data_IF_664381842641
#
_entry.id   IF_664381842641
#
_cell.length_a   1.000
_cell.length_b   1.000
_cell.length_c   1.000
_cell.angle_alpha   90.00
_cell.angle_beta   90.00
_cell.angle_gamma   90.00
#
_symmetry.space_group_name_H-M   'P 1'
#
loop_
_entity.id
_entity.type
_entity.pdbx_description
1 polymer ?
#
# COMPACT_ATOMS: atom_id res chain seq x y z
N UNK A 1 -11.66 -4.80 18.71
CA UNK A 1 -10.56 -5.46 18.44
C UNK A 1 -9.99 -5.21 16.55
N UNK A 2 -8.60 -5.08 17.02
CA UNK A 2 -7.93 -4.68 15.70
C UNK A 2 -7.27 -6.22 14.72
N UNK A 3 -7.02 -5.88 13.88
CA UNK A 3 -6.78 -7.24 12.97
C UNK A 3 -5.17 -6.70 12.47
N UNK A 4 -3.90 -7.41 12.73
CA UNK A 4 -2.65 -6.94 12.44
C UNK A 4 -2.14 -7.93 11.40
N UNK A 5 -1.87 -7.42 10.46
CA UNK A 5 -0.82 -8.04 9.14
C UNK A 5 0.10 -7.55 8.99
N UNK A 6 1.52 -8.74 8.89
CA UNK A 6 2.61 -8.27 8.44
C UNK A 6 2.87 -8.71 7.19
N UNK A 7 3.61 -8.00 6.10
CA UNK A 7 4.14 -8.88 4.76
C UNK A 7 5.11 -8.31 4.54
N UNK A 8 6.32 -8.89 4.53
CA UNK A 8 7.97 -8.60 3.83
C UNK A 8 8.18 -9.67 2.44
N UNK A 9 8.57 -8.82 1.68
CA UNK A 9 8.97 -9.40 0.20
C UNK A 9 10.95 -8.69 -0.16
N UNK A 10 10.84 -9.38 -0.85
CA UNK A 10 12.46 -8.92 -1.33
C UNK A 10 12.54 -8.58 -2.99
N UNK A 11 12.59 -7.52 -3.29
CA UNK A 11 12.47 -6.69 -4.45
C UNK A 11 14.57 -6.62 -5.10
N UNK A 12 14.35 -7.17 -6.30
CA UNK A 12 15.13 -7.18 -7.10
C UNK A 12 15.68 -6.28 -7.75
N UNK A 13 16.08 -4.82 -6.77
CA UNK A 13 16.10 -3.76 -7.48
C UNK A 13 16.75 -2.70 -6.32
N UNK A 14 17.28 -1.57 -6.66
CA UNK A 14 17.60 -0.73 -4.94
C UNK A 14 16.62 0.00 -4.68
N UNK A 15 17.34 0.39 -3.30
CA UNK A 15 16.10 0.98 -2.76
C UNK A 15 15.54 2.47 -3.34
N UNK A 16 16.14 3.59 -4.04
CA UNK A 16 16.03 4.42 -4.64
C UNK A 16 15.13 4.31 -5.62
N UNK A 17 15.36 3.51 -6.95
CA UNK A 17 14.38 2.55 -7.97
C UNK A 17 12.84 2.01 -7.19
N UNK A 18 12.68 1.22 -6.35
CA UNK A 18 12.04 1.03 -5.62
C UNK A 18 10.88 2.18 -5.15
N UNK A 19 11.57 3.18 -4.28
CA UNK A 19 11.15 4.03 -3.87
C UNK A 19 10.49 4.96 -5.11
N UNK A 20 10.85 5.66 -6.02
CA UNK A 20 10.44 6.37 -6.74
C UNK A 20 8.92 5.14 -7.90
N UNK A 21 9.09 4.16 -7.89
CA UNK A 21 7.83 3.62 -8.46
C UNK A 21 7.05 3.41 -7.04
N UNK A 22 7.01 3.17 -6.40
CA UNK A 22 6.04 3.12 -5.03
C UNK A 22 5.58 4.82 -4.89
N UNK A 23 6.44 5.73 -4.95
CA UNK A 23 5.85 7.33 -4.49
C UNK A 23 5.23 7.78 -5.39
N UNK A 24 4.84 7.13 -6.93
CA UNK A 24 4.11 7.50 -7.68
C UNK A 24 2.70 7.30 -7.76
N UNK A 25 1.76 7.86 -7.72
CA UNK A 25 0.33 7.13 -7.47
C UNK A 25 -0.16 6.73 -9.12
N UNK A 26 0.01 6.90 -10.43
CA UNK A 26 0.16 7.05 -11.33
C UNK A 26 0.68 5.36 -11.65
N UNK A 27 1.79 4.82 -10.85
CA UNK A 27 1.28 3.10 -10.92
C UNK A 27 0.81 2.58 -9.80
N UNK A 28 -0.11 3.22 -9.17
CA UNK A 28 -0.95 2.27 -7.88
C UNK A 28 -1.76 1.37 -8.65
N UNK A 29 -2.35 1.55 -9.81
CA UNK A 29 -3.33 0.49 -10.35
C UNK A 29 -3.07 -0.55 -10.86
N UNK A 30 -1.51 -0.53 -11.53
CA UNK A 30 -0.54 -1.52 -12.12
C UNK A 30 -0.49 -2.73 -10.88
N UNK A 31 -0.37 -2.44 -9.51
CA UNK A 31 -0.22 -3.35 -8.49
C UNK A 31 -1.56 -3.31 -7.57
N UNK A 32 -2.29 -2.59 -7.82
CA UNK A 32 -3.81 -2.84 -7.07
C UNK A 32 -5.05 -2.49 -7.92
N UNK A 33 -5.28 -3.73 -8.42
CA UNK A 33 -5.29 -3.74 -9.48
C UNK A 33 -7.47 -3.46 -9.27
N UNK A 34 -7.83 -3.59 -7.88
CA UNK A 34 -9.26 -3.26 -7.45
C UNK A 34 -9.09 -1.44 -7.20
N UNK A 35 -8.28 -0.86 -7.53
CA UNK A 35 -7.69 0.85 -7.40
C UNK A 35 -8.36 1.15 -9.09
N UNK A 36 -9.71 2.20 -8.23
CA UNK A 36 -10.12 2.68 -9.15
C UNK A 36 -10.09 4.08 -9.78
N UNK A 37 -9.86 4.87 -9.15
CA UNK A 37 -9.19 6.36 -8.79
C UNK A 37 -8.50 6.54 -7.74
N UNK A 38 -7.64 7.81 -7.64
CA UNK A 38 -6.56 8.28 -7.06
C UNK A 38 -7.07 9.85 -7.00
N UNK A 39 -7.25 10.77 -5.93
CA UNK A 39 -7.73 11.96 -5.88
C UNK A 39 -6.77 12.83 -4.63
N UNK A 40 -5.90 13.60 -5.00
CA UNK A 40 -5.46 14.29 -3.96
C UNK A 40 -5.88 15.85 -3.73
N UNK A 41 -6.47 15.38 -2.61
CA UNK A 41 -7.24 16.34 -1.69
C UNK A 41 -7.21 17.89 -1.27
N UNK A 42 -6.10 17.67 -0.54
CA UNK A 42 -5.65 18.87 0.31
C UNK A 42 -3.63 18.32 0.97
N UNK A 43 -3.33 19.27 1.25
CA UNK A 43 -1.78 19.31 1.83
C UNK A 43 -0.99 19.47 0.49
N UNK A 44 0.36 19.04 0.92
CA UNK A 44 1.24 18.89 -0.25
C UNK A 44 1.53 17.74 -0.76
N UNK A 45 1.10 16.97 -2.04
CA UNK A 45 1.41 15.90 -2.55
C UNK A 45 2.70 14.86 -2.26
N UNK A 46 2.31 13.36 -1.57
CA UNK A 46 3.13 12.50 -0.57
C UNK A 46 4.09 13.00 0.43
N UNK A 47 3.53 14.16 0.90
CA UNK A 47 4.00 15.12 2.40
C UNK A 47 3.47 14.67 3.49
N UNK A 48 3.79 14.44 4.92
CA UNK A 48 2.72 14.48 5.87
C UNK A 48 1.63 15.40 6.42
N UNK A 49 0.35 14.79 6.44
CA UNK A 49 -1.14 15.26 6.52
C UNK A 49 -1.38 15.82 4.80
N UNK A 50 -0.87 15.74 4.04
CA UNK A 50 -1.34 15.29 2.80
C UNK A 50 -2.57 14.09 2.48
N UNK A 51 -3.73 14.31 1.94
CA UNK A 51 -5.15 14.14 2.05
C UNK A 51 -5.50 13.98 0.62
N UNK A 52 -5.85 12.60 0.33
CA UNK A 52 -5.86 11.74 -0.51
C UNK A 52 -7.33 11.28 -0.51
N UNK A 53 -8.10 10.91 -1.97
CA UNK A 53 -9.68 10.17 -1.86
C UNK A 53 -8.84 8.75 -2.68
N UNK A 54 -8.82 7.51 -2.53
CA UNK A 54 -9.01 6.18 -3.00
C UNK A 54 -10.50 5.98 -3.19
N UNK A 55 -10.68 5.18 -4.36
CA UNK A 55 -11.76 4.43 -4.96
C UNK A 55 -11.33 3.03 -5.33
N UNK A 56 -11.95 2.24 -4.80
CA UNK A 56 -11.69 0.64 -4.81
C UNK A 56 -12.97 -0.11 -5.29
N UNK A 57 -12.84 -0.49 -6.08
CA UNK A 57 -13.89 -1.64 -6.67
C UNK A 57 -13.52 -2.98 -5.72
N UNK A 58 -14.19 -3.49 -4.83
CA UNK A 58 -14.44 -4.88 -4.44
C UNK A 58 -15.60 -5.46 -4.66
N UNK A 59 -15.02 -6.77 -5.84
CA UNK A 59 -16.58 -7.41 -6.42
C UNK A 59 -17.85 -6.77 -6.39
N UNK A 60 -17.64 -5.14 -7.39
CA UNK A 60 -18.75 -4.91 -7.81
C UNK A 60 -19.46 -3.65 -6.65
N UNK A 61 -18.87 -3.66 -5.32
CA UNK A 61 -18.96 -3.12 -4.59
C UNK A 61 -17.90 -1.67 -3.85
N UNK A 62 -18.13 -0.43 -4.47
CA UNK A 62 -17.11 0.67 -4.50
C UNK A 62 -16.91 1.47 -2.78
N UNK A 63 -15.90 1.12 -2.35
CA UNK A 63 -15.24 1.39 -1.41
C UNK A 63 -14.38 2.64 -1.36
N UNK A 64 -14.77 3.93 -0.94
CA UNK A 64 -13.95 5.30 -0.97
C UNK A 64 -13.01 5.18 0.78
N UNK A 65 -11.62 5.51 0.42
CA UNK A 65 -11.25 5.83 1.76
C UNK A 65 -10.35 6.56 1.70
N UNK A 66 -10.19 7.35 2.65
CA UNK A 66 -9.54 8.52 2.77
C UNK A 66 -8.46 8.32 3.56
N UNK A 67 -6.80 8.40 2.36
CA UNK A 67 -5.66 8.23 2.99
C UNK A 67 -5.30 9.59 3.26
N UNK A 68 -4.31 9.29 4.77
CA UNK A 68 -3.80 10.64 4.93
C UNK A 68 -2.39 10.53 5.44
N UNK A 69 -1.27 10.63 4.82
CA UNK A 69 0.31 10.41 5.13
C UNK A 69 0.58 10.77 6.53
N UNK A 70 0.90 10.38 7.48
CA UNK A 70 0.95 10.71 8.75
C UNK A 70 2.87 10.80 8.83
N UNK A 71 3.51 10.21 8.27
CA UNK A 71 5.21 10.30 8.14
C UNK A 71 5.94 9.55 6.79
N UNK A 72 6.97 10.56 6.86
CA UNK A 72 7.53 10.02 5.59
C UNK A 72 8.86 10.65 5.54
N UNK A 73 9.90 9.30 5.18
CA UNK A 73 11.30 9.39 5.39
C UNK A 73 11.75 8.75 3.92
N UNK A 74 11.71 9.69 2.93
CA UNK A 74 12.59 9.06 1.86
C UNK A 74 13.81 8.55 1.70
N UNK A 75 14.46 7.48 0.86
CA UNK A 75 13.33 6.64 0.49
C UNK A 75 13.17 5.36 1.51
N UNK A 76 13.10 5.53 2.73
CA UNK A 76 12.84 4.17 3.73
C UNK A 76 11.40 3.93 4.63
N UNK A 77 11.04 5.04 4.70
CA UNK A 77 9.62 4.81 5.26
C UNK A 77 8.24 5.54 4.63
N UNK A 78 7.25 5.16 4.84
CA UNK A 78 5.84 5.72 4.85
C UNK A 78 5.27 5.41 5.51
N UNK A 79 4.43 6.23 6.01
CA UNK A 79 3.03 6.23 7.20
C UNK A 79 2.23 6.32 6.75
N UNK A 80 0.54 5.92 6.79
CA UNK A 80 -0.30 6.34 6.71
C UNK A 80 -1.34 5.97 7.27
N UNK A 81 -2.79 6.65 6.93
CA UNK A 81 -4.13 6.16 7.83
C UNK A 81 -4.87 6.12 6.79
N UNK A 82 -6.15 4.94 6.38
CA UNK A 82 -6.90 5.05 5.26
C UNK A 82 -7.97 4.34 6.04
N UNK A 83 -9.19 5.54 6.11
CA UNK A 83 -10.38 5.41 6.45
C UNK A 83 -11.33 5.39 5.24
N UNK A 84 -12.48 4.62 6.31
CA UNK A 84 -13.65 4.23 5.46
C UNK A 84 -14.72 3.88 6.29
N UNK A 85 -16.26 4.14 5.70
CA UNK A 85 -17.26 3.56 6.51
C UNK A 85 -17.19 2.61 7.24
N UNK A 86 -16.40 1.86 6.87
CA UNK A 86 -16.29 -0.09 7.17
C UNK A 86 -15.11 -0.61 7.94
N UNK A 87 -14.37 0.49 8.27
CA UNK A 87 -12.72 0.06 8.47
C UNK A 87 -11.82 1.65 8.62
N UNK A 88 -10.82 1.23 9.54
CA UNK A 88 -9.79 2.56 9.87
C UNK A 88 -8.48 2.00 10.29
N UNK A 89 -7.52 2.18 8.71
CA UNK A 89 -6.15 1.13 9.21
C UNK A 89 -4.89 2.11 8.69
N UNK A 90 -4.46 1.69 9.40
CA UNK A 90 -2.81 2.21 10.08
C UNK A 90 -1.99 1.36 9.33
N UNK A 91 -1.00 1.76 8.04
CA UNK A 91 -0.38 0.68 7.44
C UNK A 91 1.26 1.72 7.34
N UNK A 92 1.85 1.21 7.83
CA UNK A 92 3.83 1.61 7.97
C UNK A 92 4.47 1.30 7.17
N UNK A 93 5.15 1.25 6.15
CA UNK A 93 6.11 0.63 5.46
C UNK A 93 7.41 1.03 5.16
N UNK A 94 8.07 0.04 5.36
CA UNK A 94 9.84 0.18 5.56
C UNK A 94 10.62 -0.67 4.14
N UNK A 95 11.11 0.10 3.93
CA UNK A 95 12.38 -0.07 2.65
C UNK A 95 13.47 0.16 2.87
N UNK A 96 13.74 -1.25 3.28
CA UNK A 96 15.40 -1.78 3.79
C UNK A 96 16.12 -2.10 2.27
N UNK A 97 17.92 -1.57 2.55
CA UNK A 97 18.67 -2.02 1.58
C UNK A 97 19.51 -3.69 2.00
N UNK A 98 19.53 -4.39 1.38
CA UNK A 98 20.45 -5.72 1.84
C UNK A 98 21.62 -5.74 1.29
N UNK A 99 23.04 -6.45 1.74
CA UNK A 99 23.99 -6.43 1.65
C UNK A 99 24.32 -6.76 -0.06
N UNK A 100 22.97 -7.32 -0.58
CA UNK A 100 23.21 -7.89 -2.03
C UNK A 100 22.62 -6.75 -3.12
N UNK A 101 22.70 -5.74 -2.79
CA UNK A 101 21.72 -4.37 -3.00
C UNK A 101 20.38 -4.79 -3.85
N UNK A 102 19.71 -5.58 -3.39
CA UNK A 102 18.17 -5.71 -2.82
C UNK A 102 17.53 -4.59 -2.10
N UNK A 103 16.32 -4.79 -2.15
CA UNK A 103 15.03 -3.73 -1.35
C UNK A 103 14.29 -5.03 -0.45
N UNK A 104 14.56 -5.24 0.63
CA UNK A 104 13.57 -5.19 1.42
C UNK A 104 11.95 -4.60 1.73
N UNK A 105 10.84 -4.71 1.63
CA UNK A 105 9.75 -4.52 1.97
C UNK A 105 9.45 -5.02 2.88
N UNK A 106 8.77 -4.33 3.88
CA UNK A 106 8.04 -4.60 5.24
C UNK A 106 6.94 -3.88 5.09
N UNK A 107 5.75 -4.12 4.74
CA UNK A 107 4.73 -3.60 5.50
C UNK A 107 3.49 -3.81 6.68
N UNK A 108 3.29 -3.29 7.76
CA UNK A 108 2.71 -3.56 8.72
C UNK A 108 1.31 -2.86 8.76
N UNK A 109 0.17 -3.58 8.55
CA UNK A 109 -1.17 -3.21 8.37
C UNK A 109 -1.54 -3.59 9.84
N UNK A 110 -2.81 -2.09 10.80
CA UNK A 110 -3.41 -2.29 11.88
C UNK A 110 -4.50 -1.67 11.31
N UNK A 111 -5.66 -3.00 11.28
CA UNK A 111 -7.17 -2.73 10.71
C UNK A 111 -7.90 -2.78 11.47
N UNK A 112 -8.92 -1.67 11.99
CA UNK A 112 -9.72 -1.75 13.03
C UNK A 112 -11.28 -1.64 11.82
N UNK A 113 -12.30 -2.79 11.98
CA UNK A 113 -13.34 -2.70 11.73
C UNK A 113 -14.66 -2.37 12.62
N UNK A 114 -15.55 -1.69 11.79
CA UNK A 114 -16.58 -0.39 12.21
C UNK A 114 -17.60 -1.74 12.33
N UNK A 115 -18.73 -1.28 12.90
CA UNK A 115 -20.20 -2.03 13.02
C UNK A 115 -20.24 -3.35 12.72
N UNK A 116 -21.22 -3.70 11.68
CA UNK A 116 -21.56 -4.91 11.21
C UNK A 116 -19.70 -5.93 10.53
N UNK A 117 -19.20 -4.88 10.15
CA UNK A 117 -17.88 -4.97 9.58
C UNK A 117 -17.08 -5.82 10.81
N UNK A 118 -17.23 -5.79 12.04
CA UNK A 118 -16.35 -6.17 12.97
C UNK A 118 -16.70 -8.02 12.83
N UNK A 119 -17.86 -7.87 12.71
CA UNK A 119 -18.24 -10.07 12.12
C UNK A 119 -18.11 -10.64 11.10
N UNK A 120 -17.75 -9.41 10.20
CA UNK A 120 -18.21 -10.21 9.01
C UNK A 120 -16.37 -10.16 8.86
N UNK A 121 -15.40 -9.48 9.40
CA UNK A 121 -14.20 -9.36 9.26
C UNK A 121 -13.73 -11.19 9.66
N UNK A 122 -14.00 -11.27 10.62
CA UNK A 122 -13.81 -13.13 11.65
C UNK A 122 -13.23 -14.08 10.58
N UNK A 123 -14.59 -13.78 9.12
CA UNK A 123 -14.58 -14.66 8.33
C UNK A 123 -14.12 -14.18 6.57
N UNK A 124 -13.41 -12.96 6.55
CA UNK A 124 -12.67 -12.19 5.41
C UNK A 124 -10.94 -12.22 5.77
N UNK A 125 -10.43 -12.19 6.82
CA UNK A 125 -9.06 -11.86 7.48
C UNK A 125 -8.48 -12.44 6.32
N UNK A 126 -8.45 -14.10 5.97
CA UNK A 126 -7.94 -14.79 5.13
C UNK A 126 -7.91 -14.15 3.71
N UNK A 127 -8.80 -13.84 3.22
CA UNK A 127 -8.99 -12.89 1.96
C UNK A 127 -8.42 -11.65 1.54
N UNK A 128 -8.52 -11.09 2.85
CA UNK A 128 -8.13 -9.32 3.30
C UNK A 128 -6.30 -9.74 2.90
N UNK A 129 -5.70 -10.49 3.84
CA UNK A 129 -4.17 -11.04 3.89
C UNK A 129 -3.65 -11.48 2.68
N UNK A 130 -4.54 -12.13 2.04
CA UNK A 130 -4.11 -12.98 0.52
C UNK A 130 -4.18 -11.59 -0.21
N UNK A 131 -5.00 -10.97 -0.60
CA UNK A 131 -5.12 -9.91 -1.52
C UNK A 131 -3.82 -8.59 -0.82
N UNK A 132 -3.64 -8.41 -0.32
CA UNK A 132 -2.12 -7.60 0.53
C UNK A 132 -1.32 -8.03 -0.02
N UNK A 133 -0.92 -9.48 0.18
CA UNK A 133 0.11 -9.98 -0.36
C UNK A 133 0.22 -10.32 -1.90
N UNK A 134 -1.12 -10.20 -2.56
CA UNK A 134 -0.75 -10.81 -3.86
C UNK A 134 -0.65 -8.94 -4.58
N UNK A 135 -0.92 -7.87 -3.91
CA UNK A 135 -0.99 -6.68 -4.24
C UNK A 135 0.74 -6.33 -4.26
N UNK A 136 1.43 -6.51 -3.36
CA UNK A 136 2.73 -6.61 -2.74
C UNK A 136 3.51 -7.07 -3.57
N UNK A 137 3.60 -8.84 -4.45
CA UNK A 137 3.83 -9.53 -5.22
C UNK A 137 4.13 -8.75 -6.52
N UNK A 138 2.37 -8.58 -6.86
CA UNK A 138 2.39 -7.57 -7.97
C UNK A 138 3.39 -6.32 -8.18
N UNK A 139 3.57 -5.76 -7.60
CA UNK A 139 4.74 -4.46 -7.36
C UNK A 139 5.81 -4.62 -7.28
N UNK A 140 6.27 -5.88 -6.47
CA UNK A 140 7.67 -6.34 -7.08
C UNK A 140 7.85 -7.15 -8.45
N UNK A 141 6.79 -7.32 -8.81
CA UNK A 141 7.17 -7.86 -10.54
C UNK A 141 6.88 -6.42 -11.21
N UNK A 142 6.05 -5.49 -11.14
CA UNK A 142 6.30 -4.03 -11.99
C UNK A 142 7.22 -4.00 -11.75
N UNK A 143 8.30 -3.68 -10.31
CA UNK A 143 9.34 -3.13 -10.36
C UNK A 143 10.40 -3.73 -11.16
N UNK A 144 10.70 -5.02 -10.83
CA UNK A 144 11.33 -6.02 -11.35
C UNK A 144 11.56 -6.14 -13.21
N UNK A 145 10.43 -5.97 -13.48
CA UNK A 145 10.01 -5.87 -15.33
C UNK A 145 10.27 -4.50 -15.62
N UNK A 146 10.07 -3.44 -14.86
CA UNK A 146 11.19 -2.08 -15.63
C UNK A 146 11.94 -1.69 -15.44
N UNK A 147 12.62 -2.73 -14.62
CA UNK A 147 14.10 -2.75 -14.66
C UNK A 147 14.43 -3.40 -16.33
N UNK A 148 14.24 -4.85 -15.96
CA UNK A 148 14.03 -5.26 -17.13
C UNK A 148 14.08 -4.86 -18.85
N UNK A 149 13.32 -3.93 -18.79
CA UNK A 149 12.61 -3.45 -19.58
C UNK A 149 13.70 -1.67 -20.38
N UNK A 150 14.45 -1.78 -19.45
CA UNK A 150 15.22 -0.21 -19.47
C UNK A 150 16.12 -0.52 -18.61
N UNK A 151 17.22 -1.56 -19.17
CA UNK A 151 18.91 -1.61 -18.35
C UNK A 151 19.43 -0.44 -19.02
N UNK A 152 20.22 0.53 -17.53
CA UNK A 152 20.85 1.72 -17.67
C UNK A 152 22.38 0.92 -17.77
#
# INVERSE_FOLDING_TARGET
MGMKHKTEILIDADRATVWRIFDDPDNMPKWQPTLRSFKHKSGTPGQPDAVSELVYDENGREVVMTETITARREPSFLGGTYDSKWASIVIVNHFEETDTGQTRWVSNANCRFKGFMKIMALFMRKSICYRTDADMNRFKLLVETELASNPS
#
